data_IF_121973258297
#
_entry.id   IF_121973258297
#
_cell.length_a   1.000
_cell.length_b   1.000
_cell.length_c   1.000
_cell.angle_alpha   90.00
_cell.angle_beta   90.00
_cell.angle_gamma   90.00
#
_symmetry.space_group_name_H-M   'P 1'
#
loop_
_entity.id
_entity.type
_entity.pdbx_description
1 polymer ?
#
# COMPACT_ATOMS: atom_id res chain seq x y z
N UNK A 1 2.18 -23.70 14.71
CA UNK A 1 3.07 -22.40 15.58
C UNK A 1 3.50 -21.18 14.88
N UNK A 2 2.99 -19.98 15.45
CA UNK A 2 3.36 -19.13 14.52
C UNK A 2 4.64 -18.80 14.28
N UNK A 3 4.67 -18.05 12.63
CA UNK A 3 6.45 -17.86 12.50
C UNK A 3 6.54 -16.31 13.07
N UNK A 4 8.03 -16.15 13.08
CA UNK A 4 8.37 -15.09 14.21
C UNK A 4 8.70 -14.12 13.14
N UNK A 5 8.88 -13.07 12.56
CA UNK A 5 9.08 -12.12 11.73
C UNK A 5 9.86 -12.08 10.93
N UNK A 6 11.18 -12.52 11.54
CA UNK A 6 12.35 -12.59 10.49
C UNK A 6 12.00 -14.08 9.40
N UNK A 7 11.63 -14.85 9.84
CA UNK A 7 11.05 -16.10 8.97
C UNK A 7 9.89 -15.82 7.89
N UNK A 8 8.67 -14.81 8.59
CA UNK A 8 7.54 -14.17 7.70
C UNK A 8 8.17 -13.40 6.36
N UNK A 9 9.52 -12.74 6.86
CA UNK A 9 10.02 -11.99 6.08
C UNK A 9 10.45 -12.63 4.23
N UNK A 10 10.96 -14.34 4.92
CA UNK A 10 11.45 -14.85 3.39
C UNK A 10 10.44 -15.95 3.54
N UNK A 11 9.45 -16.53 4.06
CA UNK A 11 8.77 -17.56 3.87
C UNK A 11 7.37 -17.39 4.47
N UNK A 12 6.16 -17.35 2.96
CA UNK A 12 4.87 -17.68 3.30
C UNK A 12 4.88 -18.70 4.28
N UNK A 13 3.77 -18.65 5.12
CA UNK A 13 2.96 -19.26 5.82
C UNK A 13 2.15 -20.78 4.45
N UNK A 14 2.57 -21.78 4.81
CA UNK A 14 2.05 -22.82 4.03
C UNK A 14 0.44 -22.68 4.10
N UNK A 15 -0.40 -21.27 3.22
CA UNK A 15 -2.04 -21.76 2.64
C UNK A 15 -1.81 -22.60 1.55
N UNK A 16 -2.56 -23.50 1.75
CA UNK A 16 -2.70 -24.89 0.76
C UNK A 16 -2.72 -24.69 -0.95
N UNK A 17 -1.66 -24.73 -1.04
CA UNK A 17 -1.86 -24.72 -2.46
C UNK A 17 -0.29 -24.68 -2.72
N UNK A 18 0.35 -25.91 -2.91
CA UNK A 18 2.43 -25.80 -3.53
C UNK A 18 2.16 -25.58 -4.94
N UNK A 19 2.86 -24.05 -4.14
CA UNK A 19 3.69 -23.76 -5.15
C UNK A 19 4.68 -24.56 -6.25
N UNK A 20 4.72 -25.06 -7.26
CA UNK A 20 5.33 -25.68 -8.30
C UNK A 20 7.10 -24.96 -8.16
N UNK A 21 7.11 -24.91 -7.26
CA UNK A 21 8.61 -24.29 -7.17
C UNK A 21 10.01 -25.43 -7.04
N UNK A 22 9.61 -26.43 -7.67
CA UNK A 22 10.65 -27.63 -7.69
C UNK A 22 11.41 -28.36 -6.47
N UNK A 23 11.31 -27.07 -5.44
CA UNK A 23 11.12 -27.81 -3.79
C UNK A 23 12.57 -26.61 -3.15
N UNK A 24 12.61 -25.37 -4.28
CA UNK A 24 13.23 -24.21 -3.85
C UNK A 24 12.92 -23.56 -2.60
N UNK A 25 14.29 -23.40 -1.83
CA UNK A 25 13.87 -22.86 -0.94
C UNK A 25 13.56 -21.03 -0.70
N UNK A 26 13.94 -20.61 -1.90
CA UNK A 26 14.07 -19.55 -2.14
C UNK A 26 12.73 -19.29 -3.10
N UNK A 27 12.17 -18.08 -3.28
CA UNK A 27 10.70 -18.25 -4.52
C UNK A 27 11.67 -17.56 -5.76
N UNK A 28 10.72 -18.52 -6.69
CA UNK A 28 11.90 -18.16 -7.82
C UNK A 28 11.69 -16.95 -8.45
N UNK A 29 12.48 -16.18 -9.37
CA UNK A 29 12.04 -15.16 -9.89
C UNK A 29 11.46 -15.51 -11.51
N UNK A 30 10.24 -14.61 -12.02
CA UNK A 30 9.57 -15.19 -13.22
C UNK A 30 9.97 -14.30 -14.03
N UNK A 31 11.06 -13.83 -14.56
CA UNK A 31 10.90 -13.03 -15.85
C UNK A 31 10.64 -13.32 -16.87
N UNK A 32 9.39 -13.21 -17.07
CA UNK A 32 8.22 -13.66 -18.42
C UNK A 32 7.39 -12.43 -18.68
N UNK A 33 7.51 -12.01 -19.85
CA UNK A 33 5.76 -10.65 -20.08
C UNK A 33 4.93 -11.79 -20.16
N UNK A 34 5.11 -13.16 -21.02
CA UNK A 34 3.72 -13.68 -21.28
C UNK A 34 3.78 -15.38 -20.65
N UNK A 35 2.24 -15.81 -20.63
CA UNK A 35 2.25 -17.33 -20.36
C UNK A 35 1.57 -18.35 -20.60
N UNK A 36 1.81 -18.96 -21.14
CA UNK A 36 1.44 -20.43 -21.95
C UNK A 36 0.05 -20.86 -21.41
N UNK A 37 -0.98 -21.12 -21.90
CA UNK A 37 -2.08 -21.34 -21.95
C UNK A 37 -2.37 -22.81 -22.12
N UNK A 38 -3.21 -23.64 -21.31
CA UNK A 38 -3.29 -24.82 -21.64
C UNK A 38 -4.20 -25.34 -22.98
N UNK A 39 -5.14 -24.27 -23.08
CA UNK A 39 -6.13 -24.15 -24.45
C UNK A 39 -7.03 -22.69 -24.65
N UNK A 40 -7.55 -22.43 -25.27
CA UNK A 40 -8.27 -21.82 -25.78
C UNK A 40 -9.55 -21.46 -23.97
N UNK A 41 -9.72 -20.07 -23.60
CA UNK A 41 -10.23 -20.07 -22.53
C UNK A 41 -9.73 -20.89 -21.30
N UNK A 42 -8.49 -21.40 -21.36
CA UNK A 42 -8.11 -21.59 -20.24
C UNK A 42 -6.39 -20.60 -19.48
N UNK A 43 -6.58 -20.73 -18.10
CA UNK A 43 -5.51 -19.85 -17.84
C UNK A 43 -5.12 -20.99 -16.86
N UNK A 44 -3.57 -20.41 -16.61
CA UNK A 44 -2.73 -21.16 -15.13
C UNK A 44 -3.07 -19.58 -14.25
N UNK A 45 -3.82 -19.22 -13.73
CA UNK A 45 -3.71 -17.70 -13.26
C UNK A 45 -2.97 -16.58 -13.71
N UNK A 46 -2.40 -16.87 -14.39
CA UNK A 46 -1.07 -15.66 -15.04
C UNK A 46 -1.10 -15.52 -16.78
N UNK A 47 -1.60 -14.46 -16.76
CA UNK A 47 -1.72 -14.09 -18.34
C UNK A 47 -0.52 -13.36 -18.94
N UNK A 48 0.07 -12.15 -18.35
CA UNK A 48 0.59 -11.43 -18.72
C UNK A 48 0.68 -10.57 -17.58
N UNK A 49 2.52 -10.11 -17.20
CA UNK A 49 3.16 -9.70 -16.26
C UNK A 49 3.18 -8.37 -15.87
N UNK A 50 2.59 -7.51 -16.52
CA UNK A 50 1.97 -6.29 -16.46
C UNK A 50 0.51 -6.40 -15.50
N UNK A 51 -0.36 -7.25 -15.61
CA UNK A 51 -1.83 -7.54 -14.61
C UNK A 51 -1.50 -8.45 -14.08
N UNK A 52 -0.28 -9.30 -13.61
CA UNK A 52 0.07 -10.65 -12.79
C UNK A 52 1.14 -11.46 -13.04
N UNK A 53 2.13 -11.33 -11.91
CA UNK A 53 3.57 -12.10 -12.27
C UNK A 53 3.79 -12.68 -10.56
N UNK A 54 3.66 -14.13 -10.75
CA UNK A 54 3.65 -14.82 -9.51
C UNK A 54 5.52 -14.08 -8.03
N UNK A 55 5.90 -13.83 -8.97
CA UNK A 55 7.20 -13.04 -8.33
C UNK A 55 6.53 -12.03 -7.66
N UNK A 56 5.90 -11.04 -8.27
CA UNK A 56 4.89 -9.76 -7.28
C UNK A 56 3.64 -10.36 -6.70
N UNK A 57 3.07 -11.53 -6.97
CA UNK A 57 1.86 -11.54 -6.08
C UNK A 57 3.13 -12.37 -4.91
N UNK A 58 4.27 -13.00 -4.93
CA UNK A 58 5.04 -13.23 -3.66
C UNK A 58 5.06 -12.76 -2.72
N UNK A 59 5.83 -11.12 -3.28
CA UNK A 59 6.07 -9.90 -2.48
C UNK A 59 4.80 -9.36 -2.21
N UNK A 60 3.93 -9.67 -2.70
CA UNK A 60 2.72 -8.71 -2.23
C UNK A 60 1.84 -9.56 -0.96
N UNK A 61 1.88 -11.18 -0.60
CA UNK A 61 1.44 -11.90 -0.01
C UNK A 61 2.50 -11.74 1.46
N UNK A 62 3.92 -11.63 0.80
CA UNK A 62 4.44 -11.67 1.91
C UNK A 62 4.23 -10.25 3.35
N UNK A 63 3.94 -8.93 2.19
CA UNK A 63 4.03 -7.90 3.26
C UNK A 63 2.74 -7.25 3.55
N UNK A 64 1.31 -8.45 2.77
CA UNK A 64 0.25 -8.66 3.68
C UNK A 64 0.64 -9.38 4.75
N UNK A 65 1.05 -10.00 4.99
CA UNK A 65 1.67 -11.34 6.08
C UNK A 65 1.97 -10.12 6.92
N UNK A 66 3.40 -9.70 6.59
CA UNK A 66 4.08 -8.75 7.77
C UNK A 66 2.97 -7.48 8.50
N UNK A 67 2.20 -6.92 7.70
CA UNK A 67 1.22 -5.68 8.07
C UNK A 67 0.34 -6.25 8.73
N UNK A 68 -0.17 -7.34 8.75
CA UNK A 68 -1.49 -8.14 9.34
C UNK A 68 -2.46 -7.59 8.32
N UNK A 69 -1.94 -7.26 7.21
CA UNK A 69 -3.06 -6.64 6.07
C UNK A 69 -4.29 -7.99 5.36
N UNK A 70 -5.20 -8.12 4.89
CA UNK A 70 -5.94 -8.78 4.33
C UNK A 70 -5.51 -8.90 2.81
N UNK A 71 -4.84 -7.99 2.20
CA UNK A 71 -4.09 -7.65 0.78
C UNK A 71 -2.87 -7.11 1.01
N UNK A 72 -1.96 -7.01 -0.61
CA UNK A 72 -1.38 -5.88 -0.35
C UNK A 72 -1.47 -5.58 -2.16
N UNK A 73 -1.00 -4.50 -2.74
CA UNK A 73 -0.36 -4.09 -4.13
C UNK A 73 1.13 -3.78 -4.19
N UNK A 74 1.84 -4.05 -4.65
CA UNK A 74 3.22 -3.92 -5.16
C UNK A 74 2.91 -3.06 -6.67
N UNK A 75 3.15 -1.35 -6.33
CA UNK A 75 3.89 -1.27 -7.70
C UNK A 75 4.73 -0.35 -8.26
N UNK A 76 4.84 0.07 -8.75
CA UNK A 76 6.00 0.32 -9.85
C UNK A 76 7.20 1.82 -8.82
N UNK A 77 6.55 2.27 -8.10
CA UNK A 77 6.85 3.43 -7.37
C UNK A 77 5.81 4.14 -5.92
N UNK A 78 6.74 4.48 -4.98
CA UNK A 78 5.43 5.16 -3.88
C UNK A 78 4.66 6.18 -4.55
N UNK A 79 4.94 6.72 -5.77
CA UNK A 79 3.75 7.79 -5.75
C UNK A 79 2.76 7.21 -6.66
N UNK A 80 3.08 5.74 -7.15
CA UNK A 80 2.32 5.33 -8.48
C UNK A 80 1.17 4.79 -6.98
N UNK A 81 2.28 4.64 -5.89
CA UNK A 81 0.67 3.65 -4.64
C UNK A 81 0.28 4.81 -3.76
N UNK A 82 1.04 6.28 -3.74
CA UNK A 82 -0.01 6.88 -3.30
C UNK A 82 -0.90 7.53 -4.03
N UNK A 83 -1.02 7.56 -6.05
CA UNK A 83 -2.10 8.13 -6.59
C UNK A 83 -3.20 6.44 -6.60
N UNK A 84 -2.81 6.07 -6.32
CA UNK A 84 -3.87 4.60 -6.47
C UNK A 84 -4.91 4.64 -5.34
N UNK A 85 -4.35 4.87 -4.07
CA UNK A 85 -4.79 5.18 -2.78
C UNK A 85 -5.66 6.45 -2.93
N UNK A 86 -5.24 7.52 -3.95
CA UNK A 86 -6.56 8.60 -4.02
C UNK A 86 -7.48 8.28 -4.56
N UNK A 87 -7.89 7.24 -4.94
CA UNK A 87 -8.57 6.59 -6.46
C UNK A 87 -9.86 6.15 -5.03
N UNK A 88 -9.79 5.92 -3.84
CA UNK A 88 -10.75 5.49 -2.90
C UNK A 88 -11.29 7.01 -1.79
N UNK A 89 -10.87 8.11 -2.73
CA UNK A 89 -12.27 9.47 -2.51
C UNK A 89 -12.88 9.87 -3.46
N UNK A 90 -13.97 10.48 -3.13
CA UNK A 90 -14.41 10.78 -4.25
C UNK A 90 -14.68 12.46 -4.07
N UNK A 91 -15.07 13.52 -4.92
CA UNK A 91 -15.45 14.82 -4.39
C UNK A 91 -16.30 14.99 -3.44
N UNK A 92 -15.88 16.02 -2.55
CA UNK A 92 -16.18 16.22 -1.55
C UNK A 92 -15.71 16.06 -0.18
N UNK A 93 -14.87 14.80 -0.29
CA UNK A 93 -14.65 14.04 0.65
C UNK A 93 -12.88 14.85 1.21
N UNK A 94 -13.24 14.79 2.51
CA UNK A 94 -11.86 15.73 3.27
C UNK A 94 -10.91 14.74 3.83
N UNK A 95 -9.49 14.90 3.35
CA UNK A 95 -8.25 14.30 4.64
C UNK A 95 -7.76 15.32 5.33
N UNK A 96 -7.36 14.65 6.19
CA UNK A 96 -6.18 15.04 6.64
C UNK A 96 -4.73 14.72 6.46
N UNK A 97 -3.69 15.91 6.49
CA UNK A 97 -2.92 15.35 6.14
C UNK A 97 -1.44 15.98 6.96
N UNK A 98 -0.05 15.20 7.02
CA UNK A 98 0.81 16.09 7.55
C UNK A 98 1.06 16.86 6.79
N UNK A 99 1.48 17.93 7.29
CA UNK A 99 2.25 19.33 7.00
C UNK A 99 3.75 19.01 6.56
N UNK A 100 4.39 18.09 6.96
CA UNK A 100 5.91 17.77 6.71
C UNK A 100 5.75 16.69 5.46
N UNK A 101 5.06 16.08 4.40
CA UNK A 101 5.03 15.51 3.76
C UNK A 101 6.26 15.44 2.36
N UNK A 102 6.84 14.41 1.74
CA UNK A 102 7.50 14.06 0.60
C UNK A 102 6.68 14.91 -0.21
N UNK A 103 7.38 15.97 -0.89
CA UNK A 103 7.12 17.38 -1.73
C UNK A 103 6.48 16.40 -3.29
N UNK A 104 6.31 15.28 -3.65
CA UNK A 104 5.33 14.47 -4.57
C UNK A 104 4.57 14.62 -4.17
N UNK A 105 3.86 14.58 -2.48
CA UNK A 105 2.75 13.73 -2.23
C UNK A 105 1.77 15.26 -2.31
N UNK A 106 2.44 16.31 -2.28
CA UNK A 106 2.25 17.78 -1.88
C UNK A 106 1.44 18.23 -2.61
N UNK A 107 2.57 17.96 -4.11
CA UNK A 107 2.46 18.71 -5.41
C UNK A 107 0.82 17.48 -6.02
N UNK A 108 0.50 16.27 -5.51
CA UNK A 108 -0.22 15.19 -6.15
C UNK A 108 -1.81 16.40 -5.54
N UNK A 109 -1.53 16.40 -4.39
CA UNK A 109 -3.08 16.77 -3.29
C UNK A 109 -3.17 18.08 -3.80
N UNK A 110 -2.27 18.95 -4.15
CA UNK A 110 -2.77 20.11 -4.34
C UNK A 110 -3.08 20.41 -5.71
N UNK A 111 -2.46 19.86 -6.97
CA UNK A 111 -2.18 19.56 -8.48
C UNK A 111 -3.39 19.02 -8.81
N UNK A 112 -3.74 18.06 -7.81
CA UNK A 112 -4.46 16.79 -8.65
C UNK A 112 -6.00 16.72 -8.26
N UNK A 113 -5.35 16.20 -6.81
CA UNK A 113 -6.12 15.40 -6.09
C UNK A 113 -7.46 16.62 -5.86
N UNK A 114 -7.01 18.10 -5.58
CA UNK A 114 -7.88 19.33 -5.60
C UNK A 114 -9.04 19.51 -6.33
N UNK A 115 -8.20 18.97 -7.85
CA UNK A 115 -8.74 19.47 -8.61
C UNK A 115 -10.15 18.56 -8.98
N UNK A 116 -9.38 16.97 -8.63
CA UNK A 116 -10.82 16.16 -8.09
C UNK A 116 -11.83 16.64 -7.16
N UNK A 117 -11.91 17.58 -6.21
CA UNK A 117 -13.04 17.98 -5.38
C UNK A 117 -12.78 17.26 -4.05
N UNK A 118 -11.68 16.71 -3.72
CA UNK A 118 -11.12 16.09 -2.64
C UNK A 118 -10.54 17.69 -2.20
N UNK A 119 -10.97 18.00 -0.56
CA UNK A 119 -10.47 18.83 0.45
C UNK A 119 -9.29 18.15 1.28
N UNK A 120 -8.37 19.55 1.74
CA UNK A 120 -6.77 18.60 2.75
C UNK A 120 -7.16 19.72 3.68
N UNK A 121 -6.95 19.15 4.95
CA UNK A 121 -6.73 19.96 6.32
C UNK A 121 -5.02 19.39 6.70
N UNK A 122 -3.76 19.93 6.39
CA UNK A 122 -2.37 19.89 6.81
C UNK A 122 -2.35 20.45 8.47
N UNK A 123 -2.09 19.61 9.07
CA UNK A 123 -1.52 19.66 10.78
C UNK A 123 -0.50 19.32 10.56
N UNK A 124 0.40 19.32 11.71
CA UNK A 124 1.41 19.08 12.50
C UNK A 124 1.11 17.64 12.85
N UNK A 125 1.12 16.80 12.41
CA UNK A 125 0.69 15.20 13.44
C UNK A 125 1.66 14.99 14.37
N UNK A 126 2.35 15.52 14.48
CA UNK A 126 3.34 15.52 15.87
C UNK A 126 3.02 16.55 16.82
N UNK A 127 2.44 17.71 16.90
CA UNK A 127 2.63 18.91 17.87
C UNK A 127 1.23 18.89 17.69
N UNK A 128 0.03 18.87 17.05
CA UNK A 128 -1.20 19.27 16.82
C UNK A 128 -2.43 18.39 17.35
N UNK A 129 -3.11 19.04 18.16
CA UNK A 129 -4.79 17.96 18.14
C UNK A 129 -5.01 17.90 17.10
N UNK A 130 -5.03 16.60 16.09
CA UNK A 130 -5.02 16.40 14.74
C UNK A 130 -7.14 15.95 15.01
N UNK A 131 -7.06 15.58 16.32
CA UNK A 131 -8.81 15.25 16.41
C UNK A 131 -9.75 16.77 16.03
N UNK A 132 -9.07 17.88 16.67
CA UNK A 132 -9.85 18.90 16.06
C UNK A 132 -10.13 19.67 14.90
N UNK A 133 -8.94 18.83 14.01
CA UNK A 133 -9.39 18.81 12.46
C UNK A 133 -10.20 18.57 11.51
N UNK A 134 -11.10 17.36 12.67
CA UNK A 134 -11.82 16.27 11.89
C UNK A 134 -13.39 16.95 12.17
N UNK A 135 -13.84 16.92 10.45
CA UNK A 135 -14.72 17.05 9.74
C UNK A 135 -15.97 15.90 9.56
N UNK A 136 -17.24 16.56 8.84
CA UNK A 136 -18.47 15.07 8.78
C UNK A 136 -17.48 14.59 7.71
N UNK A 137 -17.30 15.36 6.73
CA UNK A 137 -16.41 14.60 5.45
C UNK A 137 -14.98 14.05 5.40
N UNK A 138 -14.61 14.38 7.00
CA UNK A 138 -13.12 13.08 6.87
C UNK A 138 -13.38 11.82 6.95
N UNK A 139 -12.43 11.37 5.74
CA UNK A 139 -12.64 9.75 5.41
C UNK A 139 -11.08 9.81 5.52
N UNK A 140 -10.15 10.06 5.99
CA UNK A 140 -8.73 9.42 5.93
C UNK A 140 -7.66 10.66 7.14
N UNK A 141 -7.00 9.75 7.34
CA UNK A 141 -5.88 11.10 8.19
C UNK A 141 -4.46 10.32 7.24
N UNK A 142 -4.03 11.34 6.62
CA UNK A 142 -2.48 10.63 5.93
C UNK A 142 -1.63 10.84 6.32
N UNK A 143 -0.45 10.06 6.86
CA UNK A 143 1.22 10.61 7.41
C UNK A 143 1.83 9.91 6.75
N UNK A 144 3.05 10.60 6.85
CA UNK A 144 4.36 10.05 6.90
C UNK A 144 5.08 9.85 7.82
N UNK A 145 5.67 8.41 8.12
CA UNK A 145 6.32 8.75 9.73
C UNK A 145 7.62 7.29 9.46
N UNK A 146 9.17 8.27 9.74
CA UNK A 146 9.42 9.44 9.89
C UNK A 146 9.24 9.86 8.42
N UNK A 147 8.94 11.59 8.71
CA UNK A 147 8.68 12.31 7.81
C UNK A 147 10.04 12.60 6.99
N UNK A 148 9.66 13.12 5.53
CA UNK A 148 10.41 13.74 4.79
C UNK A 148 10.60 14.94 4.35
N UNK A 149 11.28 16.14 4.59
CA UNK A 149 12.53 15.97 5.03
C UNK A 149 12.81 15.95 6.97
N UNK A 150 11.86 16.40 7.77
CA UNK A 150 12.20 16.69 8.57
C UNK A 150 12.22 15.67 10.14
N UNK A 151 11.93 14.37 9.32
CA UNK A 151 12.49 13.63 10.40
C UNK A 151 11.40 13.03 11.67
N UNK A 152 10.24 13.73 11.52
CA UNK A 152 9.34 13.80 12.52
C UNK A 152 8.51 12.53 12.62
N UNK A 153 8.85 11.84 13.77
CA UNK A 153 8.28 10.85 14.58
C UNK A 153 6.30 11.20 15.25
N UNK A 154 5.60 10.29 14.16
CA UNK A 154 4.31 10.62 14.84
C UNK A 154 3.61 9.23 15.23
N UNK A 155 3.05 9.04 16.31
CA UNK A 155 2.30 8.06 17.04
C UNK A 155 1.08 7.48 16.11
N UNK A 156 1.47 6.49 15.57
CA UNK A 156 0.31 6.12 14.43
C UNK A 156 -0.99 5.02 15.47
N UNK A 157 -0.64 4.38 16.86
CA UNK A 157 -1.44 4.16 17.38
C UNK A 157 -2.52 5.50 17.55
N UNK A 158 -1.99 6.51 18.53
CA UNK A 158 -2.88 7.50 19.21
C UNK A 158 -3.58 7.70 17.62
N UNK A 159 -3.07 8.19 16.68
CA UNK A 159 -3.92 8.62 15.76
C UNK A 159 -5.20 7.58 15.32
N UNK A 160 -4.85 6.05 14.98
CA UNK A 160 -5.41 5.13 14.47
C UNK A 160 -7.30 5.33 15.78
N UNK A 161 -6.97 5.92 17.45
CA UNK A 161 -8.21 6.33 18.04
C UNK A 161 -9.45 7.13 17.37
N UNK A 162 -8.59 8.12 16.73
CA UNK A 162 -9.46 9.49 15.95
C UNK A 162 -10.25 8.92 15.11
N UNK A 163 -10.18 7.69 14.10
CA UNK A 163 -10.66 6.94 12.93
C UNK A 163 -12.07 6.21 13.46
#
# INVERSE_FOLDING_TARGET
MERGINTRCLHLEETEGKTENYGAISYPIYQTATYAHPGVGQSTGFDYSRLQNPTKEHLEKIVASLEHGCDALALSTGMAAITLLMELFKPGDHLIVDSDLYGGSIRLFRNVSRKNGITFSAVDSYQDDVESFVKEETKAIYIETPTNPMMNVTDIGKLSEIT
#
